data_IF_669102999234
#
_entry.id   IF_669102999234
#
_cell.length_a   1.000
_cell.length_b   1.000
_cell.length_c   1.000
_cell.angle_alpha   90.00
_cell.angle_beta   90.00
_cell.angle_gamma   90.00
#
_symmetry.space_group_name_H-M   'P 1'
#
loop_
_entity.id
_entity.type
_entity.pdbx_description
1 polymer ?
#
# COMPACT_ATOMS: atom_id res chain seq x y z
N UNK A 1 2.21 -59.17 -25.16
CA UNK A 1 2.21 -58.10 -26.08
C UNK A 1 1.70 -57.36 -24.56
N UNK A 2 2.44 -56.91 -23.60
CA UNK A 2 2.51 -55.67 -22.82
C UNK A 2 3.14 -54.51 -23.24
N UNK A 3 2.23 -53.65 -23.06
CA UNK A 3 2.95 -52.12 -23.59
C UNK A 3 2.66 -51.71 -22.35
N UNK A 4 3.76 -51.04 -21.70
CA UNK A 4 4.08 -50.35 -20.52
C UNK A 4 3.55 -48.58 -20.92
N UNK A 5 2.85 -48.33 -19.99
CA UNK A 5 2.31 -47.02 -19.35
C UNK A 5 3.66 -46.29 -18.90
N UNK A 6 3.43 -45.31 -19.29
CA UNK A 6 4.37 -43.91 -18.78
C UNK A 6 4.45 -42.68 -19.86
N UNK A 7 4.12 -41.27 -19.37
CA UNK A 7 3.76 -40.92 -17.93
C UNK A 7 3.24 -39.36 -18.44
N UNK A 8 3.00 -38.87 -17.41
CA UNK A 8 2.59 -37.69 -17.64
C UNK A 8 3.93 -36.41 -17.10
N UNK A 9 3.46 -35.35 -17.99
CA UNK A 9 5.35 -34.65 -18.40
C UNK A 9 4.97 -33.52 -17.04
N UNK A 10 5.55 -33.95 -16.37
CA UNK A 10 6.17 -32.69 -14.89
C UNK A 10 5.42 -31.27 -15.78
N UNK A 11 5.16 -30.25 -14.93
CA UNK A 11 4.69 -29.35 -15.29
C UNK A 11 5.78 -28.52 -14.77
N UNK A 12 6.50 -28.42 -13.96
CA UNK A 12 7.35 -27.85 -13.15
C UNK A 12 8.78 -27.68 -13.01
N UNK A 13 9.36 -28.26 -13.94
CA UNK A 13 10.98 -28.10 -14.34
C UNK A 13 11.75 -27.79 -15.74
N UNK A 14 12.44 -26.67 -15.76
CA UNK A 14 13.62 -26.31 -16.28
C UNK A 14 14.32 -27.43 -17.07
N UNK A 15 14.54 -27.16 -18.02
CA UNK A 15 15.99 -28.17 -19.01
C UNK A 15 16.85 -27.40 -19.92
N UNK A 16 18.38 -27.51 -18.82
CA UNK A 16 19.26 -26.62 -19.15
C UNK A 16 19.43 -26.93 -20.45
N UNK A 17 19.93 -25.54 -21.13
CA UNK A 17 20.66 -25.84 -22.54
C UNK A 17 21.34 -26.60 -22.60
N UNK A 18 21.64 -27.02 -23.74
CA UNK A 18 23.04 -28.05 -24.30
C UNK A 18 23.35 -28.87 -23.26
N UNK A 19 22.50 -29.35 -21.76
CA UNK A 19 22.53 -30.43 -20.82
C UNK A 19 21.36 -31.06 -21.04
N UNK A 20 21.56 -32.09 -20.73
CA UNK A 20 20.50 -33.67 -19.70
C UNK A 20 20.30 -33.11 -18.49
N UNK A 21 20.53 -32.16 -18.08
CA UNK A 21 19.84 -31.28 -16.46
C UNK A 21 18.70 -31.13 -16.65
N UNK A 22 17.98 -31.07 -15.37
CA UNK A 22 16.62 -30.28 -15.63
C UNK A 22 16.68 -30.16 -13.83
N UNK A 23 15.96 -28.79 -13.56
CA UNK A 23 16.11 -28.18 -12.38
C UNK A 23 14.54 -27.73 -12.13
N UNK A 24 14.25 -27.40 -10.91
CA UNK A 24 12.91 -26.93 -10.81
C UNK A 24 12.66 -25.89 -11.22
N UNK A 25 11.62 -25.43 -11.41
CA UNK A 25 11.17 -24.00 -12.61
C UNK A 25 11.76 -22.92 -11.06
N UNK A 26 11.49 -23.15 -9.69
CA UNK A 26 11.64 -22.32 -8.69
C UNK A 26 13.33 -21.59 -8.51
N UNK A 27 14.07 -22.85 -9.34
CA UNK A 27 15.85 -22.31 -9.13
C UNK A 27 16.22 -21.69 -10.26
N UNK A 28 15.10 -20.75 -11.08
CA UNK A 28 15.53 -20.05 -12.06
C UNK A 28 15.37 -18.64 -11.96
N UNK A 29 17.15 -17.66 -12.29
CA UNK A 29 17.24 -16.35 -11.27
C UNK A 29 16.85 -16.56 -9.61
N UNK A 30 17.20 -17.49 -9.47
CA UNK A 30 17.31 -17.81 -7.55
C UNK A 30 19.14 -16.89 -7.30
N UNK A 31 20.08 -16.26 -8.39
CA UNK A 31 21.49 -16.18 -7.97
C UNK A 31 22.21 -16.88 -7.58
N UNK A 32 21.49 -18.76 -7.90
CA UNK A 32 22.69 -19.78 -8.32
C UNK A 32 22.66 -20.17 -9.48
N UNK A 33 23.96 -20.93 -10.12
CA UNK A 33 24.22 -21.22 -11.29
C UNK A 33 24.21 -22.98 -10.95
N UNK A 34 22.44 -23.76 -11.08
CA UNK A 34 22.69 -24.44 -11.36
C UNK A 34 22.90 -25.07 -13.20
N UNK A 35 22.73 -24.11 -14.15
CA UNK A 35 22.71 -25.21 -15.14
C UNK A 35 24.27 -24.81 -15.29
N UNK A 36 25.09 -25.81 -16.46
CA UNK A 36 25.99 -25.49 -17.16
C UNK A 36 26.65 -24.69 -17.51
N UNK A 37 25.86 -24.13 -18.79
CA UNK A 37 25.91 -22.84 -19.24
C UNK A 37 24.92 -21.52 -18.63
N UNK A 38 24.86 -22.07 -17.47
CA UNK A 38 24.51 -20.60 -16.75
C UNK A 38 23.24 -19.79 -17.40
N UNK A 39 22.33 -20.56 -17.98
CA UNK A 39 20.97 -20.11 -18.66
C UNK A 39 20.08 -20.12 -17.58
N UNK A 40 19.89 -20.25 -16.50
CA UNK A 40 19.24 -20.24 -15.29
C UNK A 40 19.18 -18.85 -14.76
N UNK A 41 20.23 -18.68 -14.76
CA UNK A 41 20.32 -17.21 -14.28
C UNK A 41 20.62 -15.97 -15.00
N UNK A 42 19.93 -16.39 -16.94
CA UNK A 42 19.82 -15.33 -18.01
C UNK A 42 18.73 -15.49 -18.50
N UNK A 43 17.99 -14.59 -18.07
CA UNK A 43 16.43 -14.12 -18.65
C UNK A 43 16.29 -14.32 -20.20
N UNK A 44 17.63 -13.61 -21.12
CA UNK A 44 17.57 -14.10 -22.23
C UNK A 44 17.81 -15.38 -23.26
N UNK A 45 18.37 -16.52 -22.25
CA UNK A 45 18.47 -17.87 -22.41
C UNK A 45 17.14 -18.35 -22.50
N UNK A 46 15.86 -17.99 -21.85
CA UNK A 46 14.99 -18.67 -21.35
C UNK A 46 14.15 -18.71 -22.52
N UNK A 47 13.39 -19.79 -23.05
CA UNK A 47 12.34 -19.55 -23.89
C UNK A 47 11.07 -18.96 -23.62
N UNK A 48 10.36 -18.25 -24.18
CA UNK A 48 9.10 -17.85 -24.26
C UNK A 48 7.89 -18.81 -23.66
N UNK A 49 7.85 -19.89 -23.53
CA UNK A 49 6.85 -21.03 -23.63
C UNK A 49 7.36 -21.25 -21.87
N UNK A 50 8.76 -21.50 -21.36
CA UNK A 50 8.61 -21.54 -20.17
C UNK A 50 8.60 -20.23 -19.63
N UNK A 51 9.44 -19.33 -19.82
CA UNK A 51 8.95 -17.86 -19.39
C UNK A 51 7.81 -17.52 -18.54
N UNK A 52 6.81 -17.68 -19.30
CA UNK A 52 5.14 -17.77 -18.55
C UNK A 52 5.03 -18.35 -17.30
N UNK A 53 5.99 -19.19 -17.50
CA UNK A 53 5.36 -20.20 -16.04
C UNK A 53 6.88 -20.27 -15.31
N UNK A 54 7.55 -19.29 -15.01
CA UNK A 54 8.46 -18.99 -14.18
C UNK A 54 7.58 -17.38 -13.62
N UNK A 55 7.95 -16.19 -14.65
CA UNK A 55 7.04 -15.22 -14.57
C UNK A 55 5.80 -15.45 -13.77
N UNK A 56 5.25 -16.25 -13.45
CA UNK A 56 4.47 -16.76 -12.21
C UNK A 56 4.51 -16.44 -11.21
N UNK A 57 5.84 -17.08 -10.77
CA UNK A 57 6.81 -17.27 -9.52
C UNK A 57 7.34 -16.32 -9.25
N UNK A 58 7.85 -15.42 -9.99
CA UNK A 58 8.58 -14.68 -9.44
C UNK A 58 7.85 -13.24 -9.21
N UNK A 59 8.57 -12.16 -8.40
CA UNK A 59 8.26 -10.59 -8.14
C UNK A 59 8.92 -10.23 -9.74
N UNK A 60 8.53 -9.27 -10.23
CA UNK A 60 8.29 -8.05 -11.07
C UNK A 60 8.82 -7.08 -10.73
N UNK A 61 10.27 -6.69 -10.49
CA UNK A 61 10.50 -5.30 -10.54
C UNK A 61 9.64 -4.39 -11.76
N UNK A 62 8.81 -3.15 -10.94
CA UNK A 62 7.63 -2.21 -12.10
C UNK A 62 8.91 -1.22 -12.57
N UNK A 63 9.46 -0.83 -12.07
CA UNK A 63 10.73 -0.18 -13.02
C UNK A 63 11.87 -0.39 -13.47
N UNK A 64 12.33 -1.29 -12.89
CA UNK A 64 14.04 -2.08 -14.22
C UNK A 64 12.91 -3.30 -14.80
N UNK A 65 11.97 -3.65 -14.84
CA UNK A 65 11.70 -4.45 -15.72
C UNK A 65 12.59 -5.86 -15.45
N UNK A 66 13.11 -5.56 -14.36
CA UNK A 66 13.74 -7.07 -13.77
C UNK A 66 13.00 -8.11 -13.00
N UNK A 67 12.69 -9.22 -13.05
CA UNK A 67 12.59 -10.53 -12.54
C UNK A 67 13.01 -10.97 -10.99
N UNK A 68 13.14 -11.37 -10.01
CA UNK A 68 13.85 -11.76 -8.81
C UNK A 68 12.93 -12.69 -8.15
N UNK A 69 13.70 -14.12 -7.47
CA UNK A 69 13.18 -14.83 -6.46
C UNK A 69 12.47 -14.21 -5.53
N UNK A 70 11.27 -14.41 -5.06
CA UNK A 70 10.64 -14.09 -3.90
C UNK A 70 11.12 -14.06 -2.47
N UNK A 71 12.38 -14.37 -2.35
CA UNK A 71 13.33 -14.90 -1.16
C UNK A 71 14.20 -13.24 -1.10
N UNK A 72 13.98 -12.62 -2.54
CA UNK A 72 15.21 -11.36 -2.73
C UNK A 72 14.18 -10.17 -2.27
N UNK A 73 12.62 -10.73 -1.70
CA UNK A 73 11.72 -9.32 -1.63
C UNK A 73 12.18 -9.19 -0.12
N UNK A 74 12.04 -7.70 0.38
CA UNK A 74 12.27 -7.34 1.83
C UNK A 74 13.48 -8.13 2.30
N UNK A 75 14.45 -8.19 1.99
CA UNK A 75 15.68 -8.57 2.20
C UNK A 75 16.75 -7.92 2.68
N UNK A 76 16.37 -6.58 2.20
CA UNK A 76 17.16 -5.35 2.86
C UNK A 76 18.30 -4.97 2.04
N UNK A 77 18.34 -5.47 0.85
CA UNK A 77 19.28 -5.34 -0.72
C UNK A 77 18.35 -5.27 -1.40
N UNK A 78 19.12 -3.81 -2.27
CA UNK A 78 18.32 -3.29 -3.36
C UNK A 78 18.20 -4.49 -4.75
N UNK A 79 17.41 -5.08 -5.08
CA UNK A 79 17.60 -5.90 -6.08
C UNK A 79 16.81 -6.06 -7.21
N UNK A 80 15.96 -4.94 -7.27
CA UNK A 80 15.53 -3.88 -8.21
C UNK A 80 16.21 -2.55 -8.27
N UNK A 81 17.80 -2.70 -8.10
CA UNK A 81 18.56 -1.25 -8.74
C UNK A 81 17.67 -0.75 -9.96
N UNK A 82 17.60 0.96 -9.71
CA UNK A 82 17.09 1.94 -10.68
C UNK A 82 18.56 2.86 -10.51
N UNK A 83 18.49 3.40 -11.72
CA UNK A 83 20.06 4.20 -12.21
C UNK A 83 19.90 5.36 -11.07
N UNK A 84 18.73 5.91 -9.87
CA UNK A 84 18.71 6.84 -8.81
C UNK A 84 18.78 5.89 -7.75
N UNK A 85 19.68 5.71 -7.02
CA UNK A 85 19.84 5.12 -5.53
C UNK A 85 18.89 5.13 -4.59
N UNK A 86 17.71 6.26 -4.68
CA UNK A 86 17.15 6.23 -3.56
C UNK A 86 15.74 4.61 -3.97
N UNK A 87 15.32 4.53 -5.29
CA UNK A 87 14.08 3.47 -5.54
C UNK A 87 14.65 2.42 -5.13
N UNK A 88 13.61 1.38 -4.56
CA UNK A 88 13.48 -0.37 -4.66
C UNK A 88 12.66 -0.52 -4.81
N UNK A 89 12.18 -0.67 -5.68
CA UNK A 89 11.36 -2.16 -5.98
C UNK A 89 10.33 -3.33 -5.06
N UNK A 90 11.67 -4.10 -4.36
CA UNK A 90 12.35 -5.24 -3.64
C UNK A 90 11.67 -4.48 -2.53
N UNK A 91 12.08 -3.68 -1.92
CA UNK A 91 12.17 -3.23 -0.53
C UNK A 91 11.36 -2.61 0.14
N UNK A 92 10.81 -2.18 1.21
CA UNK A 92 10.05 -1.23 1.74
C UNK A 92 10.77 -0.02 2.23
N UNK A 93 11.36 1.00 1.61
CA UNK A 93 11.81 1.98 2.36
C UNK A 93 10.91 3.07 2.36
N UNK A 94 11.24 3.70 3.23
CA UNK A 94 9.22 5.02 4.17
C UNK A 94 9.47 5.70 2.50
N UNK A 95 10.24 5.94 2.29
CA UNK A 95 10.39 7.19 1.02
C UNK A 95 9.41 6.66 0.17
N UNK A 96 9.54 5.58 -0.47
CA UNK A 96 8.37 4.48 -1.38
C UNK A 96 7.29 4.37 -1.12
N UNK A 97 6.91 4.06 0.37
CA UNK A 97 5.70 4.00 0.57
C UNK A 97 5.12 5.84 0.47
N UNK A 98 5.86 6.15 1.28
CA UNK A 98 5.30 7.85 0.68
C UNK A 98 4.79 8.19 -0.84
N UNK A 99 5.97 8.04 -1.40
CA UNK A 99 5.99 8.60 -2.91
C UNK A 99 4.74 7.91 -3.79
N UNK A 100 4.31 6.33 -3.52
CA UNK A 100 3.75 5.59 -4.51
C UNK A 100 2.28 5.73 -3.60
N UNK A 101 1.87 5.94 -1.96
CA UNK A 101 0.59 6.11 -2.05
C UNK A 101 0.54 7.41 -0.97
N UNK A 102 1.00 8.30 -1.51
CA UNK A 102 0.20 9.94 -1.63
C UNK A 102 -1.11 10.19 -2.67
N UNK A 103 -2.17 9.98 -2.04
CA UNK A 103 -3.72 9.46 -2.45
C UNK A 103 -4.01 10.82 -2.51
N UNK A 104 -5.10 11.05 -3.54
CA UNK A 104 -6.14 12.02 -3.68
C UNK A 104 -6.53 12.44 -2.92
N UNK A 105 -6.99 11.13 -1.59
CA UNK A 105 -6.96 10.78 -0.21
C UNK A 105 -6.63 11.62 0.44
N UNK A 106 -5.47 11.69 0.80
CA UNK A 106 -4.51 12.15 1.44
C UNK A 106 -3.93 13.94 1.07
N UNK A 107 -4.49 14.41 -0.20
CA UNK A 107 -3.72 15.37 -0.30
C UNK A 107 -4.50 16.06 0.66
N UNK A 108 -3.75 17.71 0.90
CA UNK A 108 -4.66 19.13 1.55
C UNK A 108 -5.42 18.40 2.96
N UNK A 109 -4.85 17.60 3.43
CA UNK A 109 -5.36 17.21 5.26
C UNK A 109 -4.78 17.56 6.21
N UNK A 110 -3.36 19.30 5.97
CA UNK A 110 -2.77 19.77 6.57
C UNK A 110 -1.37 19.32 7.10
N UNK A 111 -1.14 18.15 6.48
CA UNK A 111 0.11 17.14 6.44
C UNK A 111 1.00 17.11 5.71
N UNK A 112 2.11 17.81 5.81
CA UNK A 112 3.05 18.08 4.44
C UNK A 112 3.72 16.14 4.64
N UNK A 113 3.04 15.42 3.98
CA UNK A 113 3.93 14.15 3.49
C UNK A 113 4.30 13.74 2.15
N UNK A 114 4.41 14.62 1.46
CA UNK A 114 5.61 14.63 0.16
C UNK A 114 6.68 15.67 0.55
N UNK A 115 8.14 15.09 0.27
CA UNK A 115 8.95 16.01 0.02
C UNK A 115 8.47 16.89 -1.16
N UNK A 116 9.35 18.03 -0.81
CA UNK A 116 8.90 19.65 -1.68
C UNK A 116 9.26 19.67 -2.68
N UNK A 117 8.45 19.63 -4.04
CA UNK A 117 9.10 20.32 -5.50
C UNK A 117 9.31 21.38 -5.68
N UNK A 118 10.03 22.00 -6.59
CA UNK A 118 10.06 23.31 -7.30
C UNK A 118 9.38 23.33 -8.42
N UNK A 119 8.37 24.09 -8.45
CA UNK A 119 7.48 24.13 -9.55
C UNK A 119 7.73 25.78 -9.91
N UNK A 120 7.57 26.24 -10.91
CA UNK A 120 7.91 28.01 -11.04
C UNK A 120 8.27 28.41 -10.47
N UNK A 121 9.73 27.96 -9.82
CA UNK A 121 10.28 28.46 -8.46
C UNK A 121 9.77 28.62 -7.55
N UNK A 122 8.58 28.16 -7.42
CA UNK A 122 7.49 27.70 -5.40
C UNK A 122 7.83 26.42 -5.25
N UNK A 123 7.89 26.23 -3.94
CA UNK A 123 8.16 25.04 -3.33
C UNK A 123 6.36 24.57 -3.20
N UNK A 124 6.71 23.41 -3.78
CA UNK A 124 5.17 22.70 -3.62
C UNK A 124 5.01 21.69 -3.08
N UNK A 125 3.86 21.14 -2.41
CA UNK A 125 3.67 19.95 -1.60
C UNK A 125 2.29 19.18 -2.01
N UNK A 126 1.99 18.00 -1.34
CA UNK A 126 0.36 17.99 -1.17
C UNK A 126 -0.32 19.03 -0.56
N UNK A 127 0.36 19.85 0.05
CA UNK A 127 -0.33 21.22 0.93
C UNK A 127 -0.58 22.04 0.28
N UNK A 128 -0.36 21.81 -0.97
CA UNK A 128 -0.56 23.40 -1.77
C UNK A 128 -1.83 23.33 -2.84
N UNK A 129 -2.16 24.57 -3.11
CA UNK A 129 -3.21 25.63 -3.96
C UNK A 129 -4.35 24.26 -3.56
N UNK A 130 -4.38 24.14 -2.14
CA UNK A 130 -6.15 23.05 -1.54
C UNK A 130 -7.35 24.03 -1.53
N UNK A 131 -7.26 25.30 -2.31
CA UNK A 131 -8.29 25.82 -2.70
C UNK A 131 -9.33 25.09 -3.93
N UNK A 132 -8.28 24.80 -4.71
CA UNK A 132 -8.48 23.85 -6.30
C UNK A 132 -9.31 22.44 -5.70
N UNK A 133 -9.20 22.26 -4.30
CA UNK A 133 -9.34 20.88 -4.23
C UNK A 133 -10.76 20.64 -3.05
N UNK A 134 -12.03 21.28 -2.89
CA UNK A 134 -12.45 21.00 -2.11
C UNK A 134 -12.42 19.39 -0.79
N UNK A 135 -12.55 19.69 -0.20
CA UNK A 135 -12.27 18.78 1.37
C UNK A 135 -13.45 17.81 1.34
N UNK A 136 -14.71 18.25 0.56
CA UNK A 136 -15.80 17.10 0.37
C UNK A 136 -15.83 16.67 -1.07
N UNK A 137 -14.94 15.49 -1.39
CA UNK A 137 -14.96 15.39 -2.85
C UNK A 137 -15.25 14.10 -2.68
N UNK A 138 -15.49 13.16 -3.85
CA UNK A 138 -15.26 11.60 -4.19
C UNK A 138 -14.74 10.88 -3.46
N UNK A 139 -13.50 11.26 -3.38
CA UNK A 139 -12.51 10.59 -2.69
C UNK A 139 -12.41 10.50 -0.49
N UNK A 140 -13.02 11.76 -0.37
CA UNK A 140 -13.33 12.34 1.33
C UNK A 140 -14.50 11.64 1.65
N UNK A 141 -15.56 11.88 0.51
CA UNK A 141 -16.56 11.73 0.92
C UNK A 141 -17.31 10.09 1.41
N UNK A 142 -17.66 9.86 2.72
CA UNK A 142 -18.25 8.97 3.63
C UNK A 142 -17.16 7.84 3.44
N UNK A 143 -15.74 8.02 3.39
CA UNK A 143 -14.74 7.71 4.04
C UNK A 143 -14.53 7.09 5.43
N UNK A 144 -15.15 7.84 6.23
CA UNK A 144 -14.76 7.59 8.13
C UNK A 144 -14.09 8.58 8.42
N UNK A 145 -13.29 9.36 7.59
CA UNK A 145 -12.13 10.23 8.29
C UNK A 145 -12.47 11.63 8.23
N UNK A 146 -12.57 12.23 9.01
CA UNK A 146 -12.96 13.77 9.44
C UNK A 146 -11.56 14.91 8.66
N UNK A 147 -12.24 14.82 7.36
CA UNK A 147 -11.32 15.71 6.50
C UNK A 147 -11.53 17.08 6.07
N UNK A 148 -12.69 17.56 6.29
CA UNK A 148 -13.49 18.56 6.31
C UNK A 148 -13.65 19.30 7.86
N UNK A 149 -13.89 21.05 7.84
CA UNK A 149 -14.11 21.72 9.02
C UNK A 149 -15.63 20.50 9.36
N UNK A 150 -15.40 20.53 10.89
CA UNK A 150 -16.34 19.66 11.60
C UNK A 150 -17.27 18.53 10.72
N UNK A 151 -16.22 17.88 9.96
CA UNK A 151 -16.23 16.44 9.12
C UNK A 151 -17.79 16.62 8.11
N UNK A 152 -17.79 17.50 7.86
CA UNK A 152 -19.21 17.73 6.37
C UNK A 152 -18.65 16.93 5.34
N UNK A 153 -17.66 16.08 5.20
CA UNK A 153 -17.55 15.27 4.36
C UNK A 153 -18.25 13.67 4.45
N UNK A 154 -18.58 13.76 6.33
CA UNK A 154 -18.66 12.46 6.69
C UNK A 154 -20.93 12.38 7.09
N UNK A 155 -21.30 13.54 7.33
CA UNK A 155 -22.81 14.02 6.85
C UNK A 155 -23.77 13.32 5.80
N UNK A 156 -24.94 12.38 6.35
CA UNK A 156 -25.80 11.84 5.73
C UNK A 156 -24.97 10.75 4.70
N UNK A 157 -23.77 9.54 5.40
CA UNK A 157 -23.72 8.92 4.45
C UNK A 157 -24.42 7.65 4.76
N UNK A 158 -25.03 7.64 5.68
CA UNK A 158 -26.01 6.29 6.52
C UNK A 158 -26.93 6.72 6.30
N UNK A 159 -27.83 5.87 5.34
CA UNK A 159 -28.85 5.59 5.24
C UNK A 159 -29.72 4.35 5.53
N UNK A 160 -28.96 3.71 6.21
CA UNK A 160 -29.27 2.27 6.89
C UNK A 160 -30.98 2.84 7.73
N UNK A 161 -31.90 2.03 7.71
CA UNK A 161 -33.29 2.31 8.35
C UNK A 161 -33.35 2.12 10.39
N UNK A 162 -31.83 1.39 10.65
CA UNK A 162 -31.72 1.54 12.06
C UNK A 162 -31.07 2.93 12.64
N UNK A 163 -29.83 3.53 11.93
CA UNK A 163 -29.60 4.74 12.71
C UNK A 163 -29.68 5.53 11.24
N UNK A 164 -30.67 6.46 11.33
CA UNK A 164 -30.88 7.86 10.84
C UNK A 164 -30.58 9.18 11.42
N UNK A 165 -29.51 9.39 12.05
CA UNK A 165 -28.79 10.49 12.24
C UNK A 165 -29.48 11.84 11.05
N UNK A 166 -29.71 12.91 11.99
CA UNK A 166 -29.98 13.94 11.08
C UNK A 166 -28.89 14.77 10.21
N UNK A 167 -28.90 15.07 9.65
CA UNK A 167 -28.28 16.12 9.00
C UNK A 167 -26.68 16.87 9.01
N UNK A 168 -27.28 17.71 10.49
CA UNK A 168 -26.44 17.95 11.28
C UNK A 168 -25.86 17.24 12.31
N UNK A 169 -25.83 15.79 12.09
CA UNK A 169 -25.46 15.62 13.53
C UNK A 169 -24.63 14.08 12.96
N UNK A 170 -23.70 13.78 13.86
CA UNK A 170 -22.48 12.54 13.52
C UNK A 170 -22.83 11.09 13.89
N UNK A 171 -22.44 10.39 13.67
CA UNK A 171 -22.16 9.37 14.34
C UNK A 171 -21.63 8.88 15.05
N UNK A 172 -21.54 8.27 16.31
CA UNK A 172 -21.29 8.73 17.53
C UNK A 172 -20.97 7.53 18.50
N UNK A 173 -20.00 6.79 19.08
CA UNK A 173 -20.09 5.94 20.09
C UNK A 173 -19.82 6.58 21.65
N UNK A 174 -21.08 6.73 22.52
CA UNK A 174 -21.07 7.39 23.77
C UNK A 174 -20.34 6.69 25.00
N UNK A 175 -19.28 7.39 25.04
CA UNK A 175 -18.37 6.50 26.25
C UNK A 175 -18.68 6.10 27.32
N UNK A 176 -19.99 6.54 27.22
CA UNK A 176 -20.67 5.82 28.76
C UNK A 176 -21.48 5.32 29.14
N UNK A 177 -22.31 4.73 27.54
CA UNK A 177 -22.82 3.49 27.67
C UNK A 177 -22.30 2.60 26.12
N UNK A 178 -21.11 2.75 25.62
CA UNK A 178 -20.95 2.24 24.52
C UNK A 178 -22.25 1.90 23.51
N UNK A 179 -23.23 3.05 23.51
CA UNK A 179 -24.25 2.61 22.60
C UNK A 179 -23.93 3.48 21.71
N UNK A 180 -24.17 3.56 20.10
CA UNK A 180 -24.35 4.57 18.49
C UNK A 180 -25.09 5.51 19.52
N UNK A 181 -24.95 6.46 18.95
CA UNK A 181 -25.72 8.03 19.54
C UNK A 181 -25.41 9.02 18.20
N UNK A 182 -26.47 9.97 17.89
CA UNK A 182 -26.32 11.07 17.06
C UNK A 182 -25.61 11.94 17.98
N UNK A 183 -24.41 12.60 17.42
CA UNK A 183 -23.83 13.45 18.59
C UNK A 183 -23.87 14.94 17.56
N UNK A 184 -24.73 15.94 18.01
CA UNK A 184 -24.93 17.35 17.51
C UNK A 184 -23.38 17.98 16.98
N UNK A 185 -23.22 18.72 15.84
CA UNK A 185 -22.51 19.22 14.73
C UNK A 185 -21.68 20.14 15.85
N UNK A 186 -22.87 21.06 16.92
CA UNK A 186 -22.06 21.81 17.59
C UNK A 186 -21.04 21.53 18.42
N UNK A 187 -20.79 19.94 18.88
CA UNK A 187 -20.11 19.44 20.17
C UNK A 187 -18.85 18.84 19.18
N UNK A 188 -18.44 18.89 17.92
CA UNK A 188 -17.51 18.52 16.97
C UNK A 188 -16.30 19.65 17.11
N UNK A 189 -15.10 19.27 17.70
CA UNK A 189 -13.91 20.06 18.40
C UNK A 189 -14.16 21.46 19.56
N UNK A 190 -14.88 20.97 20.31
CA UNK A 190 -15.69 21.74 21.84
C UNK A 190 -14.92 21.63 22.73
N UNK A 191 -13.41 20.78 22.66
CA UNK A 191 -12.80 20.44 23.60
C UNK A 191 -13.54 19.67 24.17
N UNK A 192 -14.73 18.89 24.53
CA UNK A 192 -14.88 18.29 25.40
C UNK A 192 -15.13 16.74 24.43
N UNK A 193 -14.63 15.91 24.99
CA UNK A 193 -14.61 13.94 24.98
C UNK A 193 -16.34 13.50 24.77
N UNK A 194 -17.21 13.78 24.16
CA UNK A 194 -18.16 13.00 23.69
C UNK A 194 -18.48 12.01 22.94
N UNK A 195 -17.62 11.31 22.39
CA UNK A 195 -17.22 9.82 21.42
C UNK A 195 -16.07 9.24 21.67
N UNK A 196 -16.36 8.32 22.01
CA UNK A 196 -15.34 6.73 22.69
C UNK A 196 -14.10 7.41 21.44
N UNK A 197 -13.43 6.88 22.24
CA UNK A 197 -11.37 7.57 21.18
C UNK A 197 -11.26 9.02 21.23
N UNK A 198 -11.86 10.09 21.80
CA UNK A 198 -12.34 11.36 21.28
C UNK A 198 -12.40 11.75 19.68
N UNK A 199 -12.96 10.61 19.29
CA UNK A 199 -12.94 10.69 17.87
C UNK A 199 -13.89 12.15 17.26
N UNK A 200 -14.46 13.39 18.10
CA UNK A 200 -15.28 13.85 17.67
C UNK A 200 -14.12 15.38 18.30
N UNK A 201 -13.52 14.87 18.94
CA UNK A 201 -12.32 16.48 19.45
C UNK A 201 -10.91 15.87 18.29
N UNK A 202 -10.71 16.10 17.05
CA UNK A 202 -9.66 16.03 16.23
C UNK A 202 -8.20 16.16 16.65
N UNK A 203 -8.18 17.70 17.04
CA UNK A 203 -7.07 18.31 18.06
C UNK A 203 -6.40 17.65 18.98
N UNK A 204 -7.69 17.31 19.88
CA UNK A 204 -7.04 16.28 20.90
C UNK A 204 -5.96 14.88 20.80
N UNK A 205 -6.34 14.82 19.47
CA UNK A 205 -5.37 13.13 19.34
C UNK A 205 -4.47 13.71 18.37
N UNK A 206 -3.83 14.48 17.74
CA UNK A 206 -3.31 15.43 16.82
C UNK A 206 -1.78 15.82 17.58
N UNK A 207 -2.15 16.31 19.12
CA UNK A 207 -1.01 16.38 20.28
C UNK A 207 -0.71 15.38 20.84
N UNK A 208 -0.84 14.18 20.39
CA UNK A 208 0.14 12.95 20.74
C UNK A 208 1.50 13.20 20.22
N UNK A 209 1.97 13.53 18.86
CA UNK A 209 3.13 13.54 18.06
C UNK A 209 4.37 14.11 18.58
N UNK A 210 4.62 13.72 20.07
CA UNK A 210 5.88 13.27 20.77
C UNK A 210 6.00 12.89 21.76
N UNK A 211 5.47 12.03 22.05
CA UNK A 211 5.70 11.35 23.36
C UNK A 211 6.56 9.62 22.82
N UNK A 212 7.65 9.70 22.99
CA UNK A 212 8.61 8.38 22.29
C UNK A 212 8.07 6.81 22.16
N UNK A 213 8.30 6.44 21.53
CA UNK A 213 8.60 4.46 21.46
C UNK A 213 8.39 3.84 23.34
N UNK A 214 7.46 3.32 23.17
CA UNK A 214 6.96 2.08 24.29
C UNK A 214 5.85 2.03 24.40
N UNK A 215 5.04 1.53 24.39
CA UNK A 215 3.87 0.74 25.37
C UNK A 215 2.55 0.68 24.51
N UNK A 216 1.98 -0.41 24.36
CA UNK A 216 0.82 -1.12 24.61
C UNK A 216 -0.47 0.10 24.76
N UNK A 217 -1.70 -0.32 24.10
CA UNK A 217 -2.84 -0.47 24.82
C UNK A 217 -3.54 -0.90 23.36
N UNK A 218 -4.11 -2.55 23.68
CA UNK A 218 -5.51 -3.08 24.86
C UNK A 218 -6.97 -2.11 24.44
#
# INVERSE_FOLDING_TARGET
MAFYSGGEFSTNTYHCIRSSKCISINRIMDGTYDCPEEDDENMTHINSNDLIKFLKNHFKCEISDKYIHPVYIQNRFCDCPVNDSTWCDDEFDTENYIRLNTSFQTSCERYVELSPIIIDNRNETDETECQQWPCNNIYTRCDGIWNCPKGEDEIGCYSLPAFNCSSNHHLCVSPRTNQLMCLPIEKIDDNIIDCLGATDEKLLCTNFLFVSHNGFFL
#
